data_IF_800278737322
#
_entry.id   IF_800278737322
#
_cell.length_a   1.000
_cell.length_b   1.000
_cell.length_c   1.000
_cell.angle_alpha   90.00
_cell.angle_beta   90.00
_cell.angle_gamma   90.00
#
_symmetry.space_group_name_H-M   'P 1'
#
loop_
_entity.id
_entity.type
_entity.pdbx_description
1 polymer ?
#
# COMPACT_ATOMS: atom_id res chain seq x y z
N UNK A 1 -34.94 13.02 -13.26
CA UNK A 1 -34.07 13.78 -13.23
C UNK A 1 -33.11 13.98 -14.70
N UNK A 2 -32.92 15.32 -15.14
CA UNK A 2 -31.93 15.47 -16.24
C UNK A 2 -30.65 14.51 -16.64
N UNK A 3 -30.68 14.38 -17.44
CA UNK A 3 -28.73 13.63 -17.67
C UNK A 3 -27.75 14.80 -17.09
N UNK A 4 -27.68 15.63 -17.09
CA UNK A 4 -26.89 16.35 -16.74
C UNK A 4 -26.72 16.64 -15.20
N UNK A 5 -28.22 16.51 -14.22
CA UNK A 5 -28.01 16.34 -12.89
C UNK A 5 -27.59 15.06 -12.60
N UNK A 6 -27.74 14.06 -13.33
CA UNK A 6 -27.18 12.70 -12.97
C UNK A 6 -25.65 12.40 -13.37
N UNK A 7 -25.21 13.10 -14.26
CA UNK A 7 -24.02 12.95 -14.90
C UNK A 7 -23.14 14.24 -13.95
N UNK A 8 -23.38 15.12 -12.90
CA UNK A 8 -22.55 15.97 -11.52
C UNK A 8 -23.08 15.52 -10.57
N UNK A 9 -23.75 14.67 -10.58
CA UNK A 9 -24.29 13.43 -9.03
C UNK A 9 -23.28 12.71 -9.09
N UNK A 10 -22.66 11.47 -10.61
CA UNK A 10 -22.09 10.70 -10.42
C UNK A 10 -20.33 11.60 -10.33
N UNK A 11 -20.28 12.40 -10.74
CA UNK A 11 -18.98 12.93 -10.63
C UNK A 11 -18.80 13.43 -9.00
N UNK A 12 -19.79 13.90 -8.69
CA UNK A 12 -19.30 14.81 -7.40
C UNK A 12 -18.59 13.27 -6.19
N UNK A 13 -20.12 12.07 -6.52
CA UNK A 13 -19.73 10.72 -5.31
C UNK A 13 -17.80 10.09 -5.78
N UNK A 14 -17.83 10.31 -7.10
CA UNK A 14 -15.94 10.03 -7.82
C UNK A 14 -14.79 10.40 -7.28
N UNK A 15 -15.23 12.27 -7.19
CA UNK A 15 -14.32 12.75 -6.59
C UNK A 15 -14.46 12.68 -4.98
N UNK A 16 -15.53 12.20 -4.23
CA UNK A 16 -15.58 11.64 -2.54
C UNK A 16 -14.84 10.53 -2.31
N UNK A 17 -14.42 9.80 -3.20
CA UNK A 17 -14.09 8.21 -2.94
C UNK A 17 -12.78 8.73 -2.78
N UNK A 18 -11.97 7.57 -2.06
CA UNK A 18 -11.14 7.33 -1.26
C UNK A 18 -9.82 6.27 -2.47
N UNK A 19 -8.90 6.95 -3.25
CA UNK A 19 -8.58 5.77 -4.18
C UNK A 19 -7.48 6.66 -4.92
N UNK A 20 -6.86 6.09 -5.71
CA UNK A 20 -5.31 6.68 -6.06
C UNK A 20 -6.03 7.80 -7.11
N UNK A 21 -6.72 8.02 -7.90
CA UNK A 21 -7.29 8.68 -8.53
C UNK A 21 -7.85 10.04 -7.81
N UNK A 22 -7.71 10.03 -6.96
CA UNK A 22 -8.02 10.97 -5.76
C UNK A 22 -7.18 11.49 -4.56
N UNK A 23 -6.10 10.38 -4.36
CA UNK A 23 -5.03 11.05 -3.66
C UNK A 23 -4.05 11.32 -4.75
N UNK A 24 -3.41 12.73 -3.93
CA UNK A 24 -2.53 13.64 -4.65
C UNK A 24 -0.95 12.67 -4.29
N UNK A 25 -1.22 12.35 -5.94
CA UNK A 25 0.37 11.57 -6.22
C UNK A 25 0.36 12.29 -7.64
N UNK A 26 2.16 12.94 -7.82
CA UNK A 26 2.88 13.28 -8.66
C UNK A 26 3.14 12.69 -9.17
N UNK A 27 2.33 12.59 -10.83
CA UNK A 27 2.54 11.80 -11.72
C UNK A 27 3.45 12.07 -13.06
N UNK A 28 4.87 12.74 -12.68
CA UNK A 28 6.13 12.76 -13.21
C UNK A 28 6.18 11.70 -13.98
N UNK A 29 5.65 11.52 -15.67
CA UNK A 29 5.77 10.71 -16.89
C UNK A 29 7.05 9.81 -16.37
N UNK A 30 8.49 10.01 -16.20
CA UNK A 30 9.94 9.69 -15.99
C UNK A 30 9.80 8.38 -14.84
N UNK A 31 9.20 9.19 -13.14
CA UNK A 31 8.90 8.44 -12.22
C UNK A 31 7.69 7.50 -12.55
N UNK A 32 6.96 7.24 -13.11
CA UNK A 32 6.06 6.38 -13.33
C UNK A 32 6.55 5.29 -13.77
N UNK A 33 7.49 5.90 -14.77
CA UNK A 33 8.08 4.30 -15.86
C UNK A 33 9.03 3.14 -14.81
N UNK A 34 9.38 4.21 -14.01
CA UNK A 34 10.82 3.81 -12.92
C UNK A 34 9.64 3.17 -11.94
N UNK A 35 8.82 3.95 -11.58
CA UNK A 35 8.46 2.36 -10.38
C UNK A 35 7.30 1.32 -11.45
N UNK A 36 7.08 1.24 -12.25
CA UNK A 36 6.59 0.23 -13.07
C UNK A 36 7.12 -0.69 -13.19
N UNK A 37 8.41 -0.35 -13.47
CA UNK A 37 9.28 -1.63 -13.81
C UNK A 37 9.70 -1.71 -12.58
N UNK A 38 10.17 -1.05 -11.16
CA UNK A 38 10.04 -1.61 -9.85
C UNK A 38 8.79 -2.71 -9.34
N UNK A 39 7.64 -2.28 -10.01
CA UNK A 39 6.75 -2.80 -9.52
C UNK A 39 6.32 -4.31 -9.61
N UNK A 40 6.89 -4.59 -11.67
CA UNK A 40 6.87 -5.38 -11.72
C UNK A 40 8.12 -6.70 -10.80
N UNK A 41 8.82 -6.23 -11.46
CA UNK A 41 10.37 -7.28 -9.74
C UNK A 41 9.89 -7.54 -8.81
N UNK A 42 8.32 -6.78 -8.15
CA UNK A 42 8.86 -7.12 -6.24
C UNK A 42 6.96 -8.17 -6.11
N UNK A 43 6.34 -7.52 -7.82
CA UNK A 43 4.25 -7.97 -7.69
C UNK A 43 4.80 -9.72 -7.68
N UNK A 44 5.07 -10.33 -8.46
CA UNK A 44 4.89 -11.37 -8.89
C UNK A 44 4.92 -12.83 -8.10
N UNK A 45 4.83 -12.85 -6.81
CA UNK A 45 4.78 -14.01 -6.05
C UNK A 45 3.93 -13.86 -5.15
N UNK A 46 3.43 -15.15 -5.08
CA UNK A 46 2.32 -15.52 -4.69
C UNK A 46 2.96 -15.64 -3.13
N UNK A 47 1.89 -15.15 -2.14
CA UNK A 47 2.26 -15.32 -0.57
C UNK A 47 2.88 -13.48 -0.22
N UNK A 48 2.98 -12.80 -1.08
CA UNK A 48 3.24 -11.22 -0.82
C UNK A 48 1.68 -10.58 -0.07
N UNK A 49 2.40 -10.21 0.95
CA UNK A 49 0.58 -9.56 1.66
C UNK A 49 0.34 -8.52 0.85
N UNK A 50 1.26 -7.56 0.90
CA UNK A 50 1.08 -6.39 -0.29
C UNK A 50 0.07 -6.77 -1.94
N UNK A 51 0.27 -7.28 -2.56
CA UNK A 51 0.70 -8.47 -3.56
C UNK A 51 -0.97 -7.38 -4.80
N UNK A 52 -2.11 -7.26 -3.99
CA UNK A 52 -3.44 -6.69 -4.24
C UNK A 52 -3.16 -4.55 -4.38
N UNK A 53 -2.54 -4.09 -3.21
CA UNK A 53 -1.83 -3.47 -3.29
C UNK A 53 -0.99 -2.91 -5.01
N UNK A 54 -0.26 -3.91 -4.57
CA UNK A 54 0.86 -3.36 -5.78
C UNK A 54 0.68 -3.80 -6.99
N UNK A 55 -1.23 -4.50 -7.30
CA UNK A 55 -1.66 -4.00 -8.75
C UNK A 55 -2.69 -2.90 -8.65
N UNK A 56 -3.04 -2.82 -7.99
CA UNK A 56 -4.15 -1.97 -7.94
C UNK A 56 -2.79 -0.29 -7.92
N UNK A 57 -1.66 0.03 -7.30
CA UNK A 57 -0.60 0.86 -8.66
C UNK A 57 -0.08 0.63 -9.25
N UNK A 58 0.02 -0.47 -9.67
CA UNK A 58 0.29 -0.82 -11.12
C UNK A 58 -0.83 -0.44 -12.26
N UNK A 59 -2.22 -0.40 -11.96
CA UNK A 59 -3.66 -0.42 -12.83
C UNK A 59 -3.47 1.50 -12.73
N UNK A 60 -3.08 2.25 -11.70
CA UNK A 60 -3.27 3.46 -11.67
C UNK A 60 -1.86 4.31 -12.49
N UNK A 61 -0.54 3.60 -12.34
CA UNK A 61 0.49 3.77 -13.13
C UNK A 61 0.43 3.76 -14.55
N UNK A 62 -0.45 2.44 -15.34
CA UNK A 62 -0.50 2.08 -16.46
C UNK A 62 -1.36 2.93 -17.07
N UNK A 63 -2.83 3.35 -16.00
CA UNK A 63 -3.96 4.53 -16.55
C UNK A 63 -3.01 5.71 -16.98
N UNK A 64 -2.33 6.30 -16.40
CA UNK A 64 -1.71 7.32 -16.16
C UNK A 64 -0.50 7.79 -17.48
N UNK A 65 0.30 6.29 -18.00
CA UNK A 65 0.80 6.11 -18.84
C UNK A 65 -0.05 6.08 -20.26
N UNK A 66 -1.13 6.25 -19.95
CA UNK A 66 -2.09 5.59 -21.40
C UNK A 66 -2.33 4.54 -21.62
N UNK A 67 -1.89 3.12 -21.21
CA UNK A 67 -2.26 1.92 -21.13
C UNK A 67 -3.17 1.47 -20.38
N UNK A 68 -4.43 2.11 -20.93
CA UNK A 68 -6.25 1.70 -20.26
C UNK A 68 -6.60 0.55 -20.12
N UNK A 69 -6.14 -0.95 -21.05
CA UNK A 69 -6.44 -2.09 -20.82
C UNK A 69 -5.58 -2.69 -19.77
N UNK A 70 -4.32 -2.28 -19.68
CA UNK A 70 -3.21 -3.18 -19.03
C UNK A 70 -3.88 -2.45 -17.23
N UNK A 71 -4.29 -1.24 -17.62
CA UNK A 71 -4.88 -0.99 -16.48
C UNK A 71 -6.16 -1.66 -15.39
N UNK A 72 -6.91 -1.91 -16.58
CA UNK A 72 -8.13 -2.61 -16.18
C UNK A 72 -7.73 -3.59 -15.77
N UNK A 73 -6.96 -4.73 -16.72
CA UNK A 73 -6.72 -5.85 -16.03
C UNK A 73 -5.62 -5.94 -15.07
N UNK A 74 -5.03 -5.11 -14.63
CA UNK A 74 -4.40 -4.48 -13.08
C UNK A 74 -5.33 -4.79 -12.10
N UNK A 75 -6.03 -3.64 -12.33
CA UNK A 75 -7.31 -3.56 -11.15
C UNK A 75 -8.00 -4.86 -10.71
N UNK A 76 -8.03 -5.87 -12.04
CA UNK A 76 -9.04 -7.54 -11.66
C UNK A 76 -7.96 -7.98 -10.52
N UNK A 77 -6.71 -8.01 -11.60
CA UNK A 77 -5.62 -8.71 -10.42
C UNK A 77 -5.60 -8.18 -8.96
N UNK A 78 -5.56 -7.45 -8.88
CA UNK A 78 -5.55 -6.34 -7.71
C UNK A 78 -6.71 -7.21 -7.18
N UNK A 79 -8.39 -7.52 -7.27
CA UNK A 79 -9.16 -7.69 -6.47
C UNK A 79 -9.19 -9.12 -6.81
N UNK A 80 -8.63 -10.12 -7.27
CA UNK A 80 -8.39 -11.68 -7.09
C UNK A 80 -7.26 -11.54 -6.24
N UNK A 81 -6.17 -10.92 -5.95
CA UNK A 81 -5.18 -11.07 -5.26
C UNK A 81 -5.75 -10.48 -3.58
N UNK A 82 -6.45 -9.45 -3.40
CA UNK A 82 -7.07 -9.78 -2.08
C UNK A 82 -8.43 -10.46 -1.91
N UNK A 83 -8.83 -11.30 -2.46
CA UNK A 83 -9.79 -12.26 -2.01
C UNK A 83 -9.02 -13.82 -1.85
N UNK A 84 -7.32 -13.68 -2.62
CA UNK A 84 -6.73 -15.00 -1.98
C UNK A 84 -6.00 -14.88 -0.97
N UNK A 85 -5.86 -13.53 -0.86
CA UNK A 85 -4.59 -13.23 0.46
C UNK A 85 -5.91 -13.37 1.95
N UNK A 86 -6.71 -13.01 1.77
CA UNK A 86 -7.18 -12.81 3.28
C UNK A 86 -7.86 -13.93 3.51
N UNK A 87 -8.09 -15.17 2.70
CA UNK A 87 -8.74 -16.65 2.66
C UNK A 87 -10.27 -16.65 4.13
N UNK A 88 -10.61 -15.87 3.80
CA UNK A 88 -12.45 -15.46 4.25
C UNK A 88 -13.13 -15.86 3.79
N UNK A 89 -14.38 -16.07 4.86
CA UNK A 89 -15.52 -16.91 4.23
C UNK A 89 -16.19 -16.01 3.11
N UNK A 90 -16.06 -14.66 3.16
CA UNK A 90 -16.62 -13.82 1.97
C UNK A 90 -15.22 -13.16 1.14
N UNK A 91 -15.83 -13.84 -0.56
CA UNK A 91 -14.87 -12.86 -1.09
C UNK A 91 -15.03 -11.19 -1.55
N UNK A 92 -15.78 -10.73 -0.55
CA UNK A 92 -15.48 -9.19 -0.46
C UNK A 92 -15.34 -8.74 0.97
N UNK A 93 -14.82 -7.87 1.06
CA UNK A 93 -14.53 -6.86 2.33
C UNK A 93 -13.76 -5.75 2.18
N UNK A 94 -13.41 -4.85 3.39
CA UNK A 94 -12.88 -3.42 3.45
C UNK A 94 -11.71 -3.47 2.78
N UNK A 95 -10.64 -4.61 2.62
CA UNK A 95 -9.50 -4.37 1.53
C UNK A 95 -9.80 -4.19 0.31
N UNK A 96 -11.67 -4.09 -0.51
CA UNK A 96 -11.56 -3.58 -1.60
C UNK A 96 -12.02 -2.79 -1.96
N UNK A 97 -12.05 -1.34 -0.92
CA UNK A 97 -13.01 -0.38 -1.10
C UNK A 97 -11.83 0.51 -1.76
N UNK A 98 -10.78 0.44 -1.80
CA UNK A 98 -9.82 1.30 -2.62
C UNK A 98 -9.75 0.57 -4.55
N UNK A 99 -9.63 -0.84 -4.31
CA UNK A 99 -9.87 -1.12 -5.93
C UNK A 99 -11.24 -1.21 -6.27
N UNK A 100 -12.31 -1.04 -5.94
CA UNK A 100 -13.70 -0.79 -6.31
C UNK A 100 -13.48 0.71 -6.78
N UNK A 101 -12.89 1.78 -5.41
CA UNK A 101 -12.97 3.25 -6.15
C UNK A 101 -12.02 3.06 -7.35
N UNK A 102 -11.08 2.75 -7.71
CA UNK A 102 -10.19 2.71 -8.49
C UNK A 102 -10.94 2.35 -9.82
N UNK A 103 -11.54 1.50 -9.99
CA UNK A 103 -12.44 0.91 -11.10
C UNK A 103 -13.52 1.45 -11.25
N UNK A 104 -14.23 2.44 -10.17
CA UNK A 104 -15.60 2.69 -10.68
C UNK A 104 -14.74 4.53 -11.25
N UNK A 105 -14.02 5.05 -11.06
CA UNK A 105 -13.04 6.05 -12.13
C UNK A 105 -12.45 5.44 -13.26
N UNK A 106 -11.97 4.32 -13.70
CA UNK A 106 -11.12 4.13 -14.63
C UNK A 106 -12.81 3.82 -15.73
N UNK A 107 -13.72 3.25 -15.14
CA UNK A 107 -14.79 2.98 -16.14
C UNK A 107 -15.57 4.45 -16.26
N UNK A 108 -15.15 5.26 -15.27
CA UNK A 108 -15.85 6.47 -15.68
C UNK A 108 -15.00 7.37 -17.13
N UNK A 109 -13.77 7.38 -16.87
CA UNK A 109 -12.99 7.66 -18.01
C UNK A 109 -13.16 6.96 -19.25
N UNK A 110 -13.75 5.99 -19.14
CA UNK A 110 -13.80 5.14 -20.34
C UNK A 110 -15.02 4.89 -21.23
N UNK A 111 -16.17 6.18 -20.35
CA UNK A 111 -17.68 6.25 -21.00
C UNK A 111 -18.60 5.59 -20.53
N UNK A 112 -18.14 4.23 -19.73
CA UNK A 112 -18.84 3.16 -19.51
C UNK A 112 -19.58 3.49 -17.58
N UNK A 113 -20.65 4.33 -18.13
CA UNK A 113 -21.36 4.69 -16.73
C UNK A 113 -22.01 4.06 -15.93
N UNK A 114 -22.56 2.89 -16.80
CA UNK A 114 -23.26 1.92 -15.67
C UNK A 114 -22.38 0.98 -14.56
N UNK A 115 -21.32 0.62 -15.74
CA UNK A 115 -20.08 -0.02 -14.75
C UNK A 115 -19.29 0.57 -13.84
N UNK A 116 -19.12 2.22 -13.97
CA UNK A 116 -18.80 2.81 -12.75
C UNK A 116 -19.70 3.19 -12.02
N UNK A 117 -21.27 3.53 -11.97
CA UNK A 117 -22.07 3.19 -11.12
C UNK A 117 -22.03 1.75 -10.20
N UNK A 118 -22.04 0.60 -10.98
CA UNK A 118 -22.14 -0.61 -10.09
C UNK A 118 -20.98 -0.54 -9.09
N UNK A 119 -19.77 -0.09 -9.44
CA UNK A 119 -18.39 -0.23 -8.80
C UNK A 119 -18.53 0.53 -7.30
N UNK A 120 -19.29 2.25 -7.93
CA UNK A 120 -19.70 2.75 -6.75
C UNK A 120 -20.53 2.38 -5.80
N UNK A 121 -21.67 1.99 -5.98
CA UNK A 121 -22.70 1.05 -5.26
C UNK A 121 -22.20 -0.21 -4.30
N UNK A 122 -20.61 -0.56 -4.99
CA UNK A 122 -20.08 -1.76 -4.20
C UNK A 122 -19.11 -1.09 -2.76
N UNK A 123 -18.53 -0.04 -3.42
CA UNK A 123 -17.86 0.88 -2.48
C UNK A 123 -19.19 1.15 -1.00
N UNK A 124 -20.45 1.73 -1.78
CA UNK A 124 -21.22 2.41 -0.70
C UNK A 124 -21.53 1.03 0.02
N UNK A 125 -21.49 -0.18 -0.06
CA UNK A 125 -22.44 -1.22 0.41
C UNK A 125 -21.35 -1.66 1.31
N UNK A 126 -19.65 -1.89 0.55
CA UNK A 126 -18.67 -2.27 1.76
C UNK A 126 -18.90 -1.10 3.11
N UNK A 127 -18.73 0.39 2.84
CA UNK A 127 -18.32 0.77 3.94
C UNK A 127 -19.70 1.21 4.80
N UNK A 128 -20.51 0.23 4.35
CA UNK A 128 -22.09 0.46 5.39
C UNK A 128 -21.55 -0.89 6.40
N UNK A 129 -21.81 -1.95 5.40
CA UNK A 129 -21.26 -3.37 5.83
C UNK A 129 -19.77 -3.32 7.30
N UNK A 130 -18.52 -2.63 6.42
CA UNK A 130 -17.68 -2.41 7.47
C UNK A 130 -17.39 -1.03 7.63
N UNK A 131 -18.52 -0.56 8.52
CA UNK A 131 -17.75 0.66 8.65
C UNK A 131 -16.56 1.13 9.29
N UNK A 132 -15.86 2.35 9.49
CA UNK A 132 -14.59 2.72 9.70
C UNK A 132 -14.95 2.73 11.78
N UNK A 133 -14.12 2.00 12.30
CA UNK A 133 -14.14 2.12 13.60
C UNK A 133 -14.22 3.59 14.48
N UNK A 134 -13.80 4.60 13.98
CA UNK A 134 -14.12 5.62 14.41
C UNK A 134 -14.94 6.93 13.61
N UNK A 135 -15.63 7.35 13.86
CA UNK A 135 -17.01 8.04 12.86
C UNK A 135 -16.45 8.88 11.94
N UNK A 136 -15.57 9.36 12.62
CA UNK A 136 -14.72 10.67 11.77
C UNK A 136 -13.23 10.57 10.35
N UNK A 137 -12.83 8.94 10.77
CA UNK A 137 -12.30 8.44 10.08
C UNK A 137 -11.96 7.40 9.46
N UNK A 138 -11.40 7.79 8.16
CA UNK A 138 -11.24 7.19 7.11
C UNK A 138 -10.68 5.11 7.71
N UNK A 139 -11.30 4.42 6.54
CA UNK A 139 -11.42 2.92 7.28
C UNK A 139 -9.93 2.58 7.27
N UNK A 140 -9.29 1.60 8.05
CA UNK A 140 -7.98 1.52 8.36
C UNK A 140 -7.20 0.83 7.12
N UNK A 141 -7.96 0.05 6.49
CA UNK A 141 -6.98 -0.69 5.12
C UNK A 141 -7.16 0.88 4.02
N UNK A 142 -8.24 1.93 4.50
CA UNK A 142 -8.09 3.45 3.33
C UNK A 142 -6.68 3.86 3.53
N UNK A 143 -6.69 4.13 5.12
CA UNK A 143 -5.28 4.69 5.20
C UNK A 143 -4.35 3.83 5.51
N UNK A 144 -4.05 2.44 5.02
CA UNK A 144 -2.93 1.92 5.04
C UNK A 144 -2.53 1.72 3.51
N UNK A 145 -3.33 1.66 2.68
CA UNK A 145 -3.18 1.72 1.04
C UNK A 145 -2.50 2.96 0.73
N UNK A 146 -3.34 4.39 1.29
CA UNK A 146 -3.14 5.56 1.06
C UNK A 146 -1.38 5.59 1.61
N UNK A 147 -1.39 5.07 3.03
CA UNK A 147 0.70 5.00 3.28
C UNK A 147 1.41 4.59 2.78
N UNK A 148 0.84 3.83 2.00
CA UNK A 148 1.68 2.29 1.31
C UNK A 148 2.17 3.18 0.00
N UNK A 149 1.12 3.30 -0.86
CA UNK A 149 1.39 4.19 -1.67
C UNK A 149 2.36 5.42 -1.98
N UNK A 150 1.93 6.44 -0.85
CA UNK A 150 2.69 7.49 -1.02
C UNK A 150 3.97 7.33 -0.53
N UNK A 151 4.39 6.26 0.25
CA UNK A 151 5.82 6.04 0.39
C UNK A 151 6.93 5.37 -0.82
N UNK A 152 6.12 4.67 -1.59
CA UNK A 152 6.81 4.87 -3.02
C UNK A 152 6.80 6.36 -3.76
N UNK A 153 6.23 7.22 -3.40
CA UNK A 153 6.00 8.25 -4.44
C UNK A 153 7.38 9.30 -3.92
N UNK A 154 7.60 9.73 -2.42
CA UNK A 154 8.24 10.29 -1.93
C UNK A 154 8.82 10.41 -0.43
N UNK A 155 10.18 10.92 -0.50
CA UNK A 155 10.78 11.00 0.82
C UNK A 155 9.91 12.27 1.63
N UNK A 156 9.39 13.23 0.90
CA UNK A 156 9.37 14.34 1.86
C UNK A 156 8.14 14.11 2.63
N UNK A 157 6.54 12.94 1.93
CA UNK A 157 5.81 13.28 2.93
C UNK A 157 5.85 12.06 3.75
N UNK A 158 6.87 12.17 4.63
CA UNK A 158 6.84 10.34 5.32
C UNK A 158 6.58 10.80 6.69
N UNK A 159 6.70 12.03 7.16
CA UNK A 159 5.78 11.82 8.53
C UNK A 159 4.15 11.74 8.38
N UNK A 160 3.82 12.29 7.27
CA UNK A 160 2.25 11.93 6.69
C UNK A 160 2.45 9.88 6.26
N UNK A 161 3.06 9.65 6.33
CA UNK A 161 3.06 8.30 5.85
C UNK A 161 2.87 7.54 7.05
N UNK A 162 3.59 8.24 7.95
CA UNK A 162 4.07 7.61 9.23
C UNK A 162 2.56 7.39 10.24
N UNK A 163 2.01 8.72 10.08
CA UNK A 163 0.42 9.29 10.64
C UNK A 163 -0.50 8.26 10.02
N UNK A 164 -0.50 7.80 9.09
CA UNK A 164 -1.40 7.60 8.28
C UNK A 164 -1.30 5.83 8.58
N UNK A 165 -0.31 5.00 8.97
CA UNK A 165 -0.17 3.74 9.32
C UNK A 165 -0.75 4.28 10.87
N UNK A 166 -0.18 4.81 11.33
CA UNK A 166 -0.46 4.74 13.34
C UNK A 166 -2.00 5.15 13.46
N UNK A 167 -2.75 5.41 12.18
CA UNK A 167 -4.06 5.80 12.03
C UNK A 167 -4.98 3.89 11.85
N UNK A 168 -4.21 3.80 11.00
CA UNK A 168 -5.22 2.33 10.53
C UNK A 168 -4.44 0.99 12.05
N UNK A 169 -3.18 1.25 12.40
CA UNK A 169 -2.55 0.52 13.40
C UNK A 169 -3.56 0.71 14.35
N UNK A 170 -3.32 2.16 14.86
CA UNK A 170 -4.46 2.57 15.95
C UNK A 170 -6.22 1.58 16.04
N UNK A 171 -6.93 1.73 14.88
CA UNK A 171 -8.12 0.72 14.55
C UNK A 171 -7.82 -0.79 14.21
N UNK A 172 -7.03 -1.23 13.94
CA UNK A 172 -6.80 -2.46 14.13
C UNK A 172 -4.97 -3.06 13.92
N UNK A 173 -4.61 -3.09 15.90
CA UNK A 173 -3.52 -3.10 15.62
C UNK A 173 -2.84 -4.57 15.46
N UNK A 174 -3.39 -5.79 15.05
CA UNK A 174 -3.07 -7.33 14.43
C UNK A 174 -2.45 -6.85 13.30
N UNK A 175 -2.24 -5.86 12.47
CA UNK A 175 -1.83 -6.11 11.37
C UNK A 175 -0.53 -5.92 11.31
N UNK A 176 0.27 -7.22 11.32
CA UNK A 176 1.95 -6.64 11.53
C UNK A 176 2.22 -6.00 10.45
N UNK A 177 2.11 -6.31 9.16
CA UNK A 177 2.91 -5.63 7.67
C UNK A 177 2.25 -4.21 7.86
N UNK A 178 1.41 -3.86 8.57
CA UNK A 178 1.49 -2.03 8.98
C UNK A 178 2.05 -1.56 9.70
N UNK A 179 2.36 -2.32 10.73
CA UNK A 179 3.40 -1.91 11.60
C UNK A 179 4.70 -1.93 11.30
N UNK A 180 5.14 -3.11 10.34
CA UNK A 180 6.38 -3.46 9.63
C UNK A 180 6.81 -1.89 8.60
N UNK A 181 5.61 -1.90 7.83
CA UNK A 181 5.70 -0.15 6.77
C UNK A 181 5.91 0.98 7.63
N UNK A 182 5.23 1.18 8.65
CA UNK A 182 5.08 2.38 9.25
C UNK A 182 6.53 2.38 9.86
N UNK A 183 7.08 0.95 10.33
CA UNK A 183 8.68 1.79 11.37
C UNK A 183 9.38 1.74 9.77
N UNK A 184 9.59 0.60 9.02
CA UNK A 184 10.60 1.04 7.70
C UNK A 184 10.26 2.73 7.02
N UNK A 185 9.11 3.38 7.05
CA UNK A 185 9.35 5.00 6.48
C UNK A 185 9.49 5.31 7.34
N UNK A 186 9.40 5.41 8.77
CA UNK A 186 10.55 6.27 9.85
C UNK A 186 11.87 5.85 9.68
N UNK A 187 12.54 4.81 8.97
CA UNK A 187 14.37 4.76 8.88
C UNK A 187 14.90 4.82 7.48
N UNK A 188 14.00 4.93 6.60
CA UNK A 188 13.86 5.18 5.40
C UNK A 188 14.59 6.32 4.93
N UNK A 189 14.60 7.04 5.44
CA UNK A 189 15.87 8.90 5.59
C UNK A 189 17.25 8.45 6.15
N UNK A 190 16.75 7.65 7.23
CA UNK A 190 18.41 7.74 8.29
C UNK A 190 19.63 6.52 7.94
N UNK A 191 19.05 5.70 6.70
CA UNK A 191 19.59 4.40 5.95
C UNK A 191 20.62 5.00 5.44
N UNK A 192 20.79 6.30 4.51
CA UNK A 192 21.82 7.39 3.93
C UNK A 192 22.48 7.85 4.66
N UNK A 193 22.35 8.06 6.02
CA UNK A 193 23.25 8.95 6.82
C UNK A 193 23.71 8.67 7.78
N UNK A 194 24.98 8.44 8.22
CA UNK A 194 25.71 8.27 8.77
C UNK A 194 25.71 8.28 10.29
N UNK A 195 24.39 9.07 11.25
CA UNK A 195 23.57 9.41 12.11
C UNK A 195 22.95 7.70 12.64
N UNK A 196 23.11 7.16 13.52
CA UNK A 196 22.20 6.10 13.87
C UNK A 196 20.85 6.50 14.63
N UNK A 197 19.48 6.18 14.19
CA UNK A 197 17.78 6.91 14.68
C UNK A 197 18.59 6.83 16.19
N UNK A 198 17.32 7.01 16.96
CA UNK A 198 17.02 7.27 18.13
C UNK A 198 16.62 6.42 18.81
N UNK A 199 16.53 5.88 19.91
CA UNK A 199 16.47 4.73 20.70
C UNK A 199 15.14 4.30 20.47
N UNK A 200 14.22 5.51 20.66
CA UNK A 200 12.70 5.19 20.59
C UNK A 200 12.30 4.46 18.78
N UNK A 201 13.22 5.00 18.03
CA UNK A 201 12.91 3.95 16.75
C UNK A 201 13.12 2.68 16.53
N UNK A 202 14.61 3.06 16.94
CA UNK A 202 15.17 1.65 17.32
C UNK A 202 14.57 0.64 18.34
N UNK A 203 13.83 0.96 19.73
CA UNK A 203 12.87 -0.16 19.81
C UNK A 203 11.62 -0.37 19.19
N UNK A 204 11.19 0.24 18.52
CA UNK A 204 10.29 0.34 17.55
C UNK A 204 10.41 -0.62 16.43
N UNK A 205 11.91 -0.85 15.90
CA UNK A 205 12.28 -2.04 14.96
C UNK A 205 12.63 -3.43 15.97
N UNK A 206 12.89 -3.17 16.60
CA UNK A 206 13.32 -4.47 17.43
C UNK A 206 12.47 -5.03 17.58
N UNK A 207 10.44 -4.63 18.16
CA UNK A 207 9.38 -4.73 18.10
C UNK A 207 8.91 -5.86 16.77
N UNK A 208 8.86 -4.75 15.99
CA UNK A 208 8.38 -4.85 14.56
C UNK A 208 9.19 -6.41 14.39
N UNK A 209 10.62 -6.16 13.92
CA UNK A 209 11.02 -7.78 13.71
C UNK A 209 10.78 -8.75 14.13
N UNK A 210 10.94 -8.75 15.98
CA UNK A 210 10.13 -9.96 16.45
C UNK A 210 8.79 -10.16 15.73
N UNK A 211 7.65 -9.11 15.89
CA UNK A 211 6.38 -9.89 15.48
C UNK A 211 6.54 -9.81 13.45
N UNK A 212 7.55 -9.62 12.50
CA UNK A 212 7.71 -10.24 11.72
C UNK A 212 9.27 -10.67 11.06
N UNK A 213 9.67 -11.86 12.03
CA UNK A 213 10.62 -12.32 12.18
C UNK A 213 11.23 -12.58 9.90
N UNK A 214 9.98 -13.24 9.43
CA UNK A 214 10.69 -13.36 8.25
C UNK A 214 10.75 -11.83 7.51
N UNK A 215 10.93 -11.00 7.92
CA UNK A 215 10.95 -9.44 7.08
C UNK A 215 12.38 -9.32 6.83
N UNK A 216 13.58 -10.12 6.30
CA UNK A 216 14.96 -9.46 6.15
C UNK A 216 15.20 -8.41 5.91
N UNK A 217 14.34 -7.87 5.08
CA UNK A 217 14.58 -6.43 4.99
C UNK A 217 14.51 -5.09 6.08
N UNK A 218 13.42 -5.58 7.17
CA UNK A 218 13.69 -4.87 8.51
C UNK A 218 14.79 -5.27 9.15
N UNK A 219 15.37 -6.44 9.58
CA UNK A 219 15.99 -7.11 9.55
C UNK A 219 17.50 -6.90 9.66
N UNK A 220 17.63 -6.37 8.49
CA UNK A 220 19.06 -5.93 7.77
C UNK A 220 19.10 -4.51 8.19
N UNK A 221 17.88 -3.78 7.71
CA UNK A 221 17.55 -2.16 8.44
C UNK A 221 18.23 -1.97 10.16
N UNK A 222 17.95 -3.11 10.39
CA UNK A 222 17.81 -2.98 11.94
C UNK A 222 19.46 -3.40 12.68
N UNK A 223 19.97 -4.12 11.95
CA UNK A 223 21.59 -3.91 11.87
C UNK A 223 22.06 -3.25 11.65
N UNK A 224 22.15 -2.75 10.13
CA UNK A 224 22.43 -0.77 10.08
C UNK A 224 22.72 -0.32 11.05
N UNK A 225 21.35 0.14 11.40
CA UNK A 225 21.58 0.65 12.74
C UNK A 225 21.76 0.53 13.86
N UNK A 226 22.16 -0.49 14.24
CA UNK A 226 23.03 -1.39 15.57
C UNK A 226 24.79 -0.85 14.90
N UNK A 227 25.39 -1.37 14.00
CA UNK A 227 26.82 -0.86 13.06
C UNK A 227 26.86 0.09 13.32
N UNK A 228 25.81 1.19 13.14
CA UNK A 228 26.13 2.31 13.08
C UNK A 228 26.69 3.62 14.58
N UNK A 229 25.93 2.63 15.72
CA UNK A 229 26.27 3.06 17.03
C UNK A 229 27.87 1.93 17.89
N UNK A 230 28.21 1.29 16.50
CA UNK A 230 29.74 0.89 16.77
C UNK A 230 29.46 -0.33 16.99
N UNK A 231 28.37 -1.42 17.27
CA UNK A 231 28.25 -2.19 17.96
C UNK A 231 28.50 -3.39 16.73
N UNK A 232 28.84 -4.38 17.47
CA UNK A 232 29.38 -6.14 16.82
C UNK A 232 28.61 -6.59 16.05
N UNK A 233 27.95 -6.59 14.70
CA UNK A 233 26.92 -7.62 13.75
C UNK A 233 27.75 -8.34 13.14
N UNK A 234 29.02 -9.03 13.24
CA UNK A 234 29.69 -10.24 12.09
C UNK A 234 28.32 -11.12 12.25
N UNK A 235 28.26 -11.64 13.37
CA UNK A 235 27.12 -13.18 13.67
C UNK A 235 26.28 -13.08 13.26
N UNK A 236 25.13 -12.15 13.48
CA UNK A 236 23.78 -11.86 12.90
C UNK A 236 23.87 -11.12 11.53
N UNK A 237 24.99 -10.87 11.05
CA UNK A 237 25.16 -10.61 9.45
C UNK A 237 24.77 -11.78 8.62
N UNK A 238 25.96 -12.43 9.55
CA UNK A 238 26.31 -13.50 8.62
C UNK A 238 24.80 -14.60 8.95
N UNK A 239 24.33 -14.73 10.01
CA UNK A 239 22.67 -15.47 9.72
C UNK A 239 21.92 -15.16 9.16
N UNK A 240 21.26 -13.91 8.88
CA UNK A 240 20.94 -13.30 7.49
C UNK A 240 21.49 -13.71 5.75
N UNK A 241 23.03 -13.87 5.59
CA UNK A 241 23.21 -14.18 4.69
C UNK A 241 23.09 -15.85 4.15
N UNK A 242 22.54 -16.74 5.24
CA UNK A 242 22.19 -17.96 4.97
C UNK A 242 20.73 -18.34 5.16
N UNK A 243 19.87 -17.91 4.35
CA UNK A 243 18.26 -17.92 4.66
C UNK A 243 18.26 -19.50 4.48
N UNK A 244 18.22 -20.00 4.97
CA UNK A 244 18.10 -21.94 4.93
C UNK A 244 16.64 -22.07 4.01
N UNK A 245 16.79 -22.32 2.63
CA UNK A 245 15.78 -22.86 1.75
C UNK A 245 14.65 -22.17 2.28
N UNK A 246 13.84 -20.94 1.31
CA UNK A 246 12.88 -20.95 1.00
C UNK A 246 12.42 -19.20 1.16
N UNK A 247 12.73 -17.94 1.08
CA UNK A 247 11.95 -16.88 0.94
C UNK A 247 12.64 -16.26 -0.39
N UNK A 248 11.83 -16.55 -1.64
CA UNK A 248 11.94 -15.51 -2.42
C UNK A 248 10.64 -14.52 -2.32
N UNK A 249 11.10 -12.86 -2.05
CA UNK A 249 10.19 -12.04 -2.53
C UNK A 249 10.42 -10.87 -1.45
N UNK A 250 11.04 -10.40 -1.21
CA UNK A 250 11.34 -9.07 -1.05
C UNK A 250 12.75 -7.96 -1.41
N UNK A 251 12.64 -7.67 -2.81
CA UNK A 251 14.27 -7.04 -3.18
C UNK A 251 13.56 -6.19 -2.89
N UNK A 252 14.41 -5.23 -1.70
CA UNK A 252 14.01 -4.02 -1.71
C UNK A 252 13.92 -2.97 -2.66
N UNK A 253 13.01 -1.94 -2.54
CA UNK A 253 12.81 -0.99 -3.38
C UNK A 253 14.09 0.41 -3.57
N UNK A 254 15.01 0.11 -3.54
CA UNK A 254 16.08 0.67 -3.31
C UNK A 254 16.07 2.08 -5.00
#
# INVERSE_FOLDING_TARGET
MSAAQSQSTLQAKLKALQCHFTWDIDPSRSRLFRFSDKLEDIGTEEGNSWLGHIYNLQGYIHYQLGFTEDAQCFFIRATEAFRRSRNTVSDEGPWLLVNYGNLAWLHHYLGEQAESQTYLSKVDTLLKEYPSPSQDELHPEIYAEKAWTLMKFGTDKRLLVADYFQRAIRMQPDMVEWNTSRVIALVDDVKYNDTPVGEDILEKMRVAKEQDPENLYLAALYLIQHAKKGEKIKDEAHELRNPVSSYSGIKPLL
#
